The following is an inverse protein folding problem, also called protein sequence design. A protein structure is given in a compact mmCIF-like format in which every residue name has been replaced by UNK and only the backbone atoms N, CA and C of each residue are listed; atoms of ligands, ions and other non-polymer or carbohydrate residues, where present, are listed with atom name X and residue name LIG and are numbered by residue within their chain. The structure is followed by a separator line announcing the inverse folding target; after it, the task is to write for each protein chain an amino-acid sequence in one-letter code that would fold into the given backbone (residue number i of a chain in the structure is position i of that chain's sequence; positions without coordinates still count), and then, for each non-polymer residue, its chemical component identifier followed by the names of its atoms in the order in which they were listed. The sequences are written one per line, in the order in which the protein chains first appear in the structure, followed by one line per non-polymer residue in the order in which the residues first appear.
data_IF_486494878629
#
_entry.id   IF_486494878629
#
_cell.length_a   1.000
_cell.length_b   1.000
_cell.length_c   1.000
_cell.angle_alpha   90.00
_cell.angle_beta   90.00
_cell.angle_gamma   90.00
#
_symmetry.space_group_name_H-M   'P 1'
#
loop_
_entity.id
_entity.type
_entity.pdbx_description
1 polymer ?
#
# COMPACT_ATOMS: atom_id res chain seq x y z
N UNK A 1 -0.96 52.72 -30.44
CA UNK A 1 -1.17 53.38 -28.61
C UNK A 1 -2.00 52.19 -28.01
N UNK A 2 -1.36 51.26 -27.01
CA UNK A 2 -1.85 51.05 -26.15
C UNK A 2 -2.65 52.04 -25.16
N UNK A 3 -4.24 52.00 -24.97
CA UNK A 3 -5.28 52.34 -23.97
C UNK A 3 -4.93 52.01 -23.01
N UNK A 4 -4.94 52.62 -21.88
CA UNK A 4 -5.00 52.13 -20.40
C UNK A 4 -5.73 52.73 -20.18
N UNK A 5 -6.60 51.92 -19.58
CA UNK A 5 -8.17 52.52 -18.76
C UNK A 5 -7.90 52.08 -17.11
N UNK A 6 -8.93 52.73 -16.47
CA UNK A 6 -9.12 52.79 -15.27
C UNK A 6 -9.26 51.09 -14.53
N UNK A 7 -9.00 49.85 -15.59
CA UNK A 7 -9.09 48.29 -14.83
C UNK A 7 -8.29 47.62 -15.70
N UNK A 8 -6.82 48.28 -16.15
CA UNK A 8 -6.08 47.67 -16.62
C UNK A 8 -5.22 47.82 -17.95
N UNK A 9 -4.70 47.20 -18.75
CA UNK A 9 -4.13 47.09 -20.31
C UNK A 9 -5.03 46.62 -21.16
N UNK A 10 -5.19 46.99 -22.35
CA UNK A 10 -5.77 46.35 -23.38
C UNK A 10 -4.73 46.12 -24.33
N UNK A 11 -4.48 45.01 -24.75
CA UNK A 11 -3.69 44.65 -25.41
C UNK A 11 -3.74 43.19 -26.12
N UNK A 12 -3.34 42.33 -26.48
CA UNK A 12 -3.70 41.38 -27.65
C UNK A 12 -4.61 40.01 -26.67
N UNK A 13 -5.71 39.58 -27.32
CA UNK A 13 -6.09 38.73 -26.66
C UNK A 13 -5.33 37.60 -25.81
N UNK A 14 -5.75 37.59 -24.63
CA UNK A 14 -4.30 36.53 -23.45
C UNK A 14 -4.51 34.99 -24.15
N UNK A 15 -3.67 34.32 -24.25
CA UNK A 15 -3.76 32.91 -24.37
C UNK A 15 -3.58 32.35 -22.80
N UNK A 16 -4.99 32.05 -22.64
CA UNK A 16 -4.82 31.48 -21.23
C UNK A 16 -4.35 29.87 -21.26
N UNK A 17 -3.58 29.32 -20.53
CA UNK A 17 -3.50 27.73 -20.06
C UNK A 17 -3.14 27.49 -18.65
N UNK A 18 -2.97 26.38 -18.38
CA UNK A 18 -3.37 26.11 -17.02
C UNK A 18 -1.65 26.34 -16.79
N UNK A 19 -0.74 26.01 -17.53
CA UNK A 19 0.91 26.31 -17.32
C UNK A 19 1.45 27.84 -17.57
N UNK A 20 0.90 28.43 -18.19
CA UNK A 20 1.33 29.76 -19.01
C UNK A 20 0.08 30.99 -18.41
N UNK A 21 0.03 32.65 -17.99
CA UNK A 21 -0.70 33.00 -18.10
C UNK A 21 0.21 34.25 -19.12
N UNK A 22 -0.57 34.08 -20.59
CA UNK A 22 0.36 35.42 -21.09
C UNK A 22 -0.85 36.35 -21.43
N UNK A 23 -0.58 37.70 -21.27
CA UNK A 23 -1.25 39.06 -21.59
C UNK A 23 -1.90 39.57 -20.41
N UNK A 24 -2.39 40.48 -20.51
CA UNK A 24 -2.97 41.02 -19.89
C UNK A 24 -4.69 41.59 -19.55
N UNK A 25 -4.97 40.97 -18.42
CA UNK A 25 -6.70 40.66 -18.00
C UNK A 25 -7.12 42.38 -17.16
N UNK A 26 -8.34 42.25 -17.76
CA UNK A 26 -9.09 43.39 -16.79
C UNK A 26 -9.16 42.41 -15.42
N UNK A 27 -9.57 43.02 -14.20
CA UNK A 27 -10.14 42.81 -12.94
C UNK A 27 -11.11 41.83 -12.91
N UNK A 28 -12.07 41.64 -13.98
CA UNK A 28 -13.71 40.71 -14.32
C UNK A 28 -12.93 39.79 -14.88
N UNK A 29 -11.80 39.83 -15.99
CA UNK A 29 -11.89 38.65 -16.49
C UNK A 29 -11.06 38.04 -15.64
N UNK A 30 -10.16 38.03 -14.93
CA UNK A 30 -9.27 37.66 -14.41
C UNK A 30 -9.92 36.94 -12.82
N UNK A 31 -10.85 36.97 -12.72
CA UNK A 31 -11.73 36.32 -11.64
C UNK A 31 -12.72 35.56 -12.91
N UNK A 32 -13.16 35.81 -13.19
CA UNK A 32 -13.70 34.96 -13.94
C UNK A 32 -12.56 33.61 -14.54
N UNK A 33 -11.94 33.70 -14.66
CA UNK A 33 -10.84 33.06 -15.37
C UNK A 33 -9.99 32.44 -14.33
N UNK A 34 -10.31 32.74 -12.74
CA UNK A 34 -9.21 32.05 -11.87
C UNK A 34 -10.86 31.35 -11.43
N UNK A 35 -12.07 31.66 -11.21
CA UNK A 35 -13.11 30.92 -10.84
C UNK A 35 -13.16 29.50 -12.08
N UNK A 36 -13.22 29.96 -13.09
CA UNK A 36 -12.88 28.70 -13.69
C UNK A 36 -11.68 27.79 -14.04
N UNK A 37 -10.44 28.24 -13.36
CA UNK A 37 -9.42 27.11 -13.03
C UNK A 37 -8.59 27.71 -14.34
N UNK A 38 -8.82 28.52 -15.33
CA UNK A 38 -8.02 28.61 -16.49
C UNK A 38 -7.05 29.86 -16.28
N UNK A 39 -6.46 30.57 -14.97
CA UNK A 39 -5.46 31.24 -14.53
C UNK A 39 -4.46 30.02 -14.03
N UNK A 40 -3.07 29.93 -14.26
CA UNK A 40 -1.99 29.75 -13.63
C UNK A 40 -1.95 30.14 -12.15
N UNK A 41 -1.73 29.44 -11.16
CA UNK A 41 -1.72 30.53 -10.08
C UNK A 41 -0.51 31.16 -10.00
N UNK A 42 -0.39 31.84 -8.99
CA UNK A 42 1.15 32.52 -9.06
C UNK A 42 1.47 31.83 -7.62
N UNK A 43 2.81 31.02 -8.25
CA UNK A 43 3.78 30.36 -7.79
C UNK A 43 3.45 29.05 -8.27
N UNK A 44 5.27 28.47 -8.86
CA UNK A 44 5.71 27.50 -9.75
C UNK A 44 5.24 26.45 -8.90
N UNK A 45 4.75 25.73 -7.96
CA UNK A 45 4.17 24.65 -7.04
C UNK A 45 2.74 24.55 -6.94
N UNK A 46 2.03 23.27 -7.10
CA UNK A 46 1.42 22.35 -5.62
C UNK A 46 1.59 22.03 -4.66
N UNK A 47 0.80 21.68 -3.68
CA UNK A 47 0.86 21.50 -2.59
C UNK A 47 -0.45 20.04 -3.15
N UNK A 48 0.53 18.76 -2.31
CA UNK A 48 -0.67 17.39 -2.76
C UNK A 48 -0.33 16.70 -1.05
N UNK A 49 -1.35 15.77 -1.23
CA UNK A 49 -1.47 14.98 0.05
C UNK A 49 -0.89 13.67 -0.66
N UNK A 50 -0.28 12.93 -0.01
CA UNK A 50 0.53 11.71 -0.58
C UNK A 50 0.50 10.71 0.29
N UNK A 51 -0.04 9.34 -0.14
CA UNK A 51 -0.04 8.16 0.05
C UNK A 51 0.76 7.17 -0.90
N UNK A 52 2.15 6.56 -0.45
CA UNK A 52 2.43 5.28 -1.11
C UNK A 52 2.52 4.37 -0.34
N UNK A 53 1.25 3.18 -1.03
CA UNK A 53 1.76 1.77 -0.48
C UNK A 53 2.02 0.76 -1.16
N UNK A 54 3.25 -0.38 -0.87
CA UNK A 54 3.76 -0.95 -1.64
C UNK A 54 3.12 -2.36 -1.33
N UNK A 55 3.43 -3.16 -2.64
CA UNK A 55 2.83 -4.56 -2.29
C UNK A 55 3.09 -5.35 -1.29
N UNK A 56 2.18 -5.96 -1.02
CA UNK A 56 2.16 -7.21 0.17
C UNK A 56 3.05 -8.60 -0.01
N UNK A 57 3.58 -9.35 0.93
CA UNK A 57 4.63 -10.75 0.72
C UNK A 57 3.75 -11.69 0.58
N UNK A 58 3.65 -12.86 0.11
CA UNK A 58 3.07 -13.34 -0.20
C UNK A 58 2.83 -14.79 1.04
N UNK A 59 1.92 -15.19 1.27
CA UNK A 59 1.77 -16.40 2.72
C UNK A 59 2.85 -17.55 2.63
N UNK A 60 3.09 -17.96 3.19
CA UNK A 60 3.91 -19.59 3.17
C UNK A 60 3.17 -20.87 3.04
N UNK A 61 4.05 -21.89 1.99
CA UNK A 61 3.07 -22.79 2.11
C UNK A 61 2.53 -23.90 3.13
N UNK A 62 1.75 -24.36 3.92
CA UNK A 62 1.81 -25.51 4.89
C UNK A 62 2.46 -26.84 4.95
N UNK A 63 2.92 -27.40 5.98
CA UNK A 63 3.32 -28.20 5.70
C UNK A 63 3.30 -29.21 6.52
N UNK A 64 3.67 -30.28 6.66
CA UNK A 64 3.49 -31.46 7.21
C UNK A 64 3.09 -31.17 8.68
N UNK A 65 4.16 -30.66 9.27
CA UNK A 65 4.68 -30.61 10.83
C UNK A 65 3.83 -29.24 11.50
N UNK A 66 3.40 -28.38 10.54
CA UNK A 66 2.49 -26.83 10.89
C UNK A 66 1.79 -26.08 9.86
N UNK A 67 1.44 -25.14 10.07
CA UNK A 67 0.40 -24.24 9.22
C UNK A 67 1.67 -23.14 8.84
N UNK A 68 1.32 -22.58 7.69
CA UNK A 68 2.12 -21.71 6.73
C UNK A 68 1.80 -20.09 7.30
N UNK A 69 3.34 -19.48 7.62
CA UNK A 69 3.06 -18.30 8.04
C UNK A 69 2.03 -16.97 7.65
N UNK A 70 1.49 -16.01 7.63
CA UNK A 70 1.15 -14.70 6.62
C UNK A 70 2.01 -13.96 5.98
N UNK A 71 1.76 -13.77 4.89
CA UNK A 71 2.70 -12.58 4.37
C UNK A 71 2.72 -11.25 5.20
N UNK A 72 3.66 -10.38 5.40
CA UNK A 72 3.81 -8.81 5.46
C UNK A 72 3.36 -8.07 4.61
N UNK A 73 2.57 -7.04 5.20
CA UNK A 73 2.16 -5.70 4.21
C UNK A 73 3.07 -5.34 3.32
N UNK A 74 2.70 -4.65 2.74
CA UNK A 74 3.85 -3.61 2.34
C UNK A 74 3.74 -2.64 2.98
N UNK A 75 4.87 -1.48 3.05
CA UNK A 75 5.02 -0.34 3.80
C UNK A 75 3.65 0.67 2.81
N UNK A 76 3.61 1.59 4.28
CA UNK A 76 2.51 2.87 3.76
C UNK A 76 3.33 3.43 4.73
N UNK A 77 3.37 5.14 3.65
CA UNK A 77 3.63 6.30 3.86
C UNK A 77 3.07 7.13 3.30
N UNK A 78 2.74 8.26 3.83
CA UNK A 78 2.16 9.48 4.11
C UNK A 78 3.21 10.73 4.16
N UNK A 79 2.79 11.41 3.44
CA UNK A 79 3.59 13.20 3.00
C UNK A 79 2.12 14.36 2.82
N UNK A 80 1.66 14.95 3.97
CA UNK A 80 0.75 15.42 3.85
C UNK A 80 1.11 17.22 3.33
N UNK A 81 2.29 17.40 2.96
CA UNK A 81 3.25 18.69 3.06
C UNK A 81 3.62 18.45 1.81
N UNK A 82 3.76 17.92 0.76
CA UNK A 82 4.18 17.54 -0.67
C UNK A 82 4.09 18.47 -1.48
N UNK A 83 4.72 19.19 -2.15
CA UNK A 83 5.45 20.32 -3.18
C UNK A 83 5.40 19.50 -4.17
N UNK A 84 4.17 20.17 -5.41
CA UNK A 84 5.12 19.49 -6.56
C UNK A 84 4.98 20.53 -7.61
N UNK A 85 5.99 20.89 -8.90
CA UNK A 85 6.36 21.82 -9.50
C UNK A 85 5.37 21.45 -10.73
N UNK A 86 4.62 22.70 -11.14
CA UNK A 86 3.63 22.55 -12.03
C UNK A 86 4.71 22.69 -13.50
N UNK A 87 4.09 22.24 -14.47
CA UNK A 87 4.07 21.74 -15.59
C UNK A 87 5.28 20.43 -15.48
N UNK A 88 5.73 19.58 -14.48
CA UNK A 88 6.61 18.66 -13.94
C UNK A 88 5.53 17.58 -14.33
N UNK A 89 6.69 16.25 -15.11
CA UNK A 89 5.51 15.59 -14.80
C UNK A 89 6.44 14.03 -13.62
N UNK A 90 5.90 13.67 -13.47
CA UNK A 90 6.14 12.40 -12.18
C UNK A 90 5.98 10.90 -12.54
N UNK A 91 7.03 10.55 -12.51
CA UNK A 91 6.99 8.82 -12.56
C UNK A 91 5.73 8.46 -11.07
N UNK A 92 5.37 7.31 -11.33
CA UNK A 92 4.79 6.76 -10.46
C UNK A 92 4.65 5.03 -10.21
N UNK A 93 5.05 4.01 -9.92
CA UNK A 93 5.98 3.20 -9.61
C UNK A 93 4.78 2.56 -8.37
N UNK A 94 4.02 1.47 -8.94
CA UNK A 94 2.88 0.50 -8.37
C UNK A 94 3.56 -0.78 -7.99
N UNK A 95 4.06 -1.56 -7.09
CA UNK A 95 4.66 -2.41 -6.63
C UNK A 95 3.64 -3.82 -6.91
N UNK A 96 4.07 -4.74 -7.14
CA UNK A 96 3.21 -5.88 -7.00
C UNK A 96 3.60 -6.54 -5.67
N UNK A 97 2.21 -7.52 -5.25
CA UNK A 97 2.20 -8.80 -4.43
C UNK A 97 3.15 -9.41 -4.93
N UNK A 98 3.44 -10.14 -3.92
CA UNK A 98 4.73 -11.72 -3.46
C UNK A 98 3.92 -12.62 -4.10
N UNK A 99 4.40 -13.71 -4.69
CA UNK A 99 3.98 -14.49 -4.67
C UNK A 99 3.95 -15.92 -3.98
N UNK A 100 2.88 -16.72 -3.46
CA UNK A 100 2.35 -17.54 -2.43
C UNK A 100 3.71 -18.52 -2.63
N UNK A 101 4.05 -19.35 -1.42
CA UNK A 101 5.06 -20.76 -2.19
C UNK A 101 5.66 -21.20 -0.44
N UNK A 102 6.31 -22.29 -0.88
CA UNK A 102 7.36 -23.06 -0.01
C UNK A 102 8.18 -21.68 0.67
N UNK A 103 8.99 -21.13 -0.85
CA UNK A 103 9.78 -19.99 -0.27
C UNK A 103 9.20 -18.63 -0.81
N UNK A 104 8.29 -18.28 -0.05
CA UNK A 104 6.92 -17.03 -0.81
C UNK A 104 8.19 -16.06 -1.40
N UNK A 105 7.29 -15.09 -2.32
CA UNK A 105 8.09 -13.86 -2.66
C UNK A 105 7.47 -13.03 -1.64
N UNK A 106 8.38 -11.80 -1.73
CA UNK A 106 8.38 -10.43 -1.18
C UNK A 106 7.26 -9.58 -2.01
N UNK A 107 7.23 -8.32 -1.23
CA UNK A 107 5.94 -7.72 -2.66
C UNK A 107 6.99 -6.85 -2.98
N UNK A 108 6.61 -5.84 -3.91
CA UNK A 108 7.84 -4.70 -4.43
C UNK A 108 7.92 -3.01 -3.91
N UNK A 109 8.25 -2.65 -3.91
CA UNK A 109 8.65 -1.66 -3.33
C UNK A 109 7.45 -0.63 -4.46
N UNK A 110 6.70 0.78 -4.11
CA UNK A 110 5.78 1.67 -4.62
C UNK A 110 6.62 2.86 -4.79
N UNK A 111 6.73 4.04 -5.41
CA UNK A 111 7.14 5.26 -5.21
C UNK A 111 5.94 6.16 -6.07
N UNK A 112 6.07 7.62 -5.42
CA UNK A 112 6.36 8.47 -6.28
C UNK A 112 7.49 9.42 -6.45
N UNK A 113 8.46 9.91 -7.75
CA UNK A 113 9.52 10.17 -8.11
C UNK A 113 9.10 11.69 -8.54
N UNK A 114 10.21 12.54 -7.67
CA UNK A 114 10.13 13.68 -7.72
C UNK A 114 11.52 14.11 -8.43
N UNK A 115 11.97 14.56 -9.47
CA UNK A 115 13.48 14.94 -9.94
C UNK A 115 14.53 14.38 -9.43
N UNK A 116 14.86 12.92 -9.15
CA UNK A 116 15.82 13.09 -8.03
C UNK A 116 16.07 12.72 -6.63
N UNK A 117 14.30 12.77 -6.20
CA UNK A 117 14.48 12.18 -5.21
C UNK A 117 12.63 11.32 -4.65
N UNK A 118 13.33 10.53 -4.87
CA UNK A 118 11.91 9.28 -4.84
C UNK A 118 11.27 9.30 -2.79
N UNK A 119 10.06 9.29 -3.02
CA UNK A 119 8.67 8.95 -2.13
C UNK A 119 8.40 7.49 -2.17
N UNK A 120 9.44 6.53 -1.54
CA UNK A 120 9.33 4.89 -1.39
C UNK A 120 8.52 4.43 -0.55
N UNK A 121 7.93 3.51 -0.59
CA UNK A 121 7.46 2.43 0.55
C UNK A 121 8.17 1.41 0.15
N UNK A 122 8.43 0.26 1.09
CA UNK A 122 9.46 -0.91 0.81
C UNK A 122 7.91 -1.99 0.75
N UNK A 123 8.52 -2.68 0.06
CA UNK A 123 7.70 -4.23 -0.23
C UNK A 123 7.41 -4.87 1.03
N UNK A 124 6.28 -5.27 1.32
CA UNK A 124 6.00 -6.72 2.62
C UNK A 124 7.06 -8.00 2.22
N UNK A 125 7.27 -8.47 4.15
CA UNK A 125 8.18 -9.13 3.92
C UNK A 125 7.34 -10.41 3.59
N UNK A 126 8.63 -11.52 2.94
CA UNK A 126 7.83 -12.39 2.59
C UNK A 126 8.09 -13.89 3.61
N UNK A 127 7.25 -15.20 3.35
CA UNK A 127 7.69 -15.87 4.49
C UNK A 127 8.47 -17.26 3.84
N UNK A 128 9.90 -17.75 4.61
CA UNK A 128 10.64 -18.43 4.60
C UNK A 128 10.07 -19.93 5.12
N UNK A 129 10.41 -20.90 4.58
CA UNK A 129 10.08 -22.24 5.20
C UNK A 129 10.82 -22.30 6.34
N UNK A 130 10.11 -23.19 7.34
CA UNK A 130 11.44 -23.33 8.53
C UNK A 130 11.98 -22.39 8.89
N UNK A 131 11.43 -21.36 9.14
CA UNK A 131 12.69 -20.00 9.31
C UNK A 131 11.61 -19.12 9.64
N UNK A 132 12.68 -17.58 10.18
CA UNK A 132 12.20 -16.69 10.63
C UNK A 132 11.65 -15.69 9.54
N UNK A 133 10.47 -15.19 9.21
CA UNK A 133 10.06 -14.18 8.59
C UNK A 133 10.82 -13.44 8.43
N UNK A 134 10.91 -12.84 6.76
CA UNK A 134 11.59 -11.78 6.30
C UNK A 134 11.45 -10.34 6.67
N UNK A 135 11.96 -9.57 6.71
CA UNK A 135 12.04 -8.13 6.55
C UNK A 135 11.40 -7.55 5.74
N UNK A 136 10.54 -6.79 5.80
CA UNK A 136 10.04 -6.05 4.74
C UNK A 136 9.34 -4.06 5.26
N UNK A 137 8.47 -3.98 4.63
CA UNK A 137 7.74 -2.68 4.73
C UNK A 137 6.75 -3.20 6.14
N UNK A 138 6.11 -4.33 6.40
CA UNK A 138 5.76 -4.65 7.40
C UNK A 138 6.65 -6.07 7.50
N UNK A 139 6.73 -7.15 8.24
CA UNK A 139 7.88 -8.68 8.53
C UNK A 139 6.71 -9.10 8.13
N UNK A 140 7.52 -10.29 7.63
CA UNK A 140 6.68 -11.90 7.41
C UNK A 140 6.57 -12.26 8.48
N UNK A 141 5.65 -13.54 8.53
CA UNK A 141 5.47 -14.40 9.96
C UNK A 141 6.42 -15.38 10.00
N UNK A 142 6.42 -15.58 10.96
CA UNK A 142 7.58 -17.03 11.77
C UNK A 142 6.56 -18.31 11.15
N UNK A 143 7.63 -19.19 10.22
CA UNK A 143 6.80 -20.67 9.46
C UNK A 143 7.20 -21.78 11.12
N UNK A 144 6.42 -22.36 11.37
CA UNK A 144 6.91 -23.56 11.90
C UNK A 144 7.88 -24.35 11.62
N UNK A 145 9.09 -24.69 12.57
CA UNK A 145 10.21 -25.17 12.70
C UNK A 145 10.27 -27.24 12.61
N UNK A 146 9.28 -27.15 13.02
CA UNK A 146 8.79 -28.95 13.13
C UNK A 146 8.66 -29.53 14.45
N UNK A 147 10.06 -28.85 15.44
CA UNK A 147 10.23 -28.77 16.67
C UNK A 147 9.78 -28.52 18.10
N UNK A 148 9.02 -27.92 17.89
CA UNK A 148 8.02 -26.97 18.40
C UNK A 148 8.49 -25.76 19.13
N UNK A 149 9.22 -25.01 18.53
CA UNK A 149 9.57 -23.88 19.14
C UNK A 149 8.86 -22.36 18.17
N UNK A 150 9.12 -21.41 18.88
CA UNK A 150 8.70 -20.02 18.77
C UNK A 150 9.81 -19.62 17.79
N UNK A 151 9.22 -20.20 16.70
CA UNK A 151 10.01 -19.03 14.88
C UNK A 151 9.86 -18.05 14.81
N UNK A 152 10.59 -16.72 14.84
CA UNK A 152 10.50 -15.23 14.86
C UNK A 152 9.98 -14.78 13.71
N UNK A 153 8.94 -14.05 13.95
CA UNK A 153 8.14 -12.89 12.93
C UNK A 153 9.53 -12.04 11.97
N UNK A 154 9.44 -11.59 10.84
CA UNK A 154 10.66 -10.80 10.22
C UNK A 154 10.20 -9.28 10.71
N UNK A 155 11.41 -8.25 11.15
CA UNK A 155 11.05 -6.71 11.46
C UNK A 155 10.45 -6.42 10.34
N UNK A 156 9.90 -5.13 10.86
CA UNK A 156 8.77 -4.02 10.00
C UNK A 156 10.21 -2.78 9.62
N UNK A 157 9.54 -2.08 9.02
CA UNK A 157 10.07 -0.96 8.85
C UNK A 157 11.52 -0.90 8.35
N UNK A 158 11.79 -2.00 6.54
CA UNK A 158 12.59 -2.13 6.34
C UNK A 158 13.56 -0.86 5.64
N UNK A 159 12.44 -0.12 4.76
CA UNK A 159 13.39 1.49 4.81
C UNK A 159 13.94 2.29 5.84
N UNK A 160 13.60 1.98 7.18
CA UNK A 160 14.20 2.82 8.27
C UNK A 160 13.54 4.00 8.25
N UNK A 161 12.24 4.36 8.18
CA UNK A 161 11.37 5.37 7.90
C UNK A 161 10.84 5.95 9.11
N UNK A 162 10.67 7.50 9.13
CA UNK A 162 10.32 7.88 10.30
C UNK A 162 9.29 8.83 9.97
N UNK A 163 7.64 8.90 10.16
CA UNK A 163 7.35 7.27 10.51
C UNK A 163 7.54 6.32 10.23
N UNK A 164 7.53 5.25 11.09
CA UNK A 164 7.49 4.10 10.44
C UNK A 164 6.67 3.44 9.01
N UNK A 165 7.44 2.68 8.13
CA UNK A 165 6.15 2.28 7.44
C UNK A 165 5.01 0.83 7.54
N UNK A 166 5.99 -0.06 8.74
CA UNK A 166 5.07 -1.03 8.90
C UNK A 166 5.79 -1.58 10.24
N UNK A 167 5.23 -2.72 11.09
CA UNK A 167 5.30 -3.40 12.02
C UNK A 167 5.85 -4.89 11.51
N UNK A 168 6.04 -5.34 12.79
CA UNK A 168 7.05 -6.78 12.78
C UNK A 168 5.64 -7.90 12.21
N UNK A 169 6.38 -8.88 11.75
CA UNK A 169 5.65 -10.00 11.83
C UNK A 169 5.71 -10.45 13.21
N UNK A 170 4.52 -11.89 12.94
CA UNK A 170 4.37 -12.21 14.60
C UNK A 170 5.37 -13.99 14.43
N UNK A 171 5.46 -14.36 15.44
CA UNK A 171 6.09 -15.41 15.80
C UNK A 171 5.14 -17.21 15.28
N UNK A 172 6.08 -17.92 14.78
CA UNK A 172 4.63 -19.34 14.73
C UNK A 172 4.63 -19.77 16.27
N UNK A 173 3.49 -20.78 16.21
CA UNK A 173 3.34 -21.30 17.64
C UNK A 173 4.27 -22.24 18.32
N UNK A 174 4.21 -22.78 19.42
CA UNK A 174 5.16 -23.45 20.41
C UNK A 174 5.09 -24.90 20.10
N UNK A 175 4.09 -25.10 19.24
CA UNK A 175 3.59 -27.03 19.58
C UNK A 175 4.35 -27.80 18.75
N UNK A 176 4.52 -28.81 18.57
CA UNK A 176 4.87 -29.99 17.14
C UNK A 176 4.10 -29.80 16.34
N UNK A 177 2.88 -28.93 16.03
CA UNK A 177 1.41 -29.34 14.99
C UNK A 177 1.13 -27.61 15.00
N UNK A 178 2.02 -26.61 15.63
CA UNK A 178 1.60 -25.32 16.07
C UNK A 178 1.09 -24.71 14.39
N UNK A 179 0.27 -23.72 14.48
CA UNK A 179 -0.14 -22.74 13.32
C UNK A 179 1.03 -22.15 13.39
N UNK A 180 1.43 -21.35 11.99
CA UNK A 180 1.84 -19.90 11.24
C UNK A 180 2.10 -18.77 12.29
N UNK A 181 3.07 -17.85 12.42
CA UNK A 181 2.83 -16.14 12.77
C UNK A 181 1.86 -15.69 11.35
N UNK A 182 1.25 -15.18 12.41
CA UNK A 182 0.62 -13.85 11.14
C UNK A 182 1.64 -12.81 10.74
N UNK A 183 1.25 -12.09 9.64
CA UNK A 183 2.05 -10.89 8.66
C UNK A 183 2.29 -9.25 10.01
N UNK A 184 2.93 -8.79 9.52
CA UNK A 184 2.74 -7.30 10.33
C UNK A 184 2.38 -6.76 9.40
N UNK A 185 1.30 -5.63 9.81
CA UNK A 185 0.41 -4.51 9.22
C UNK A 185 1.08 -3.30 9.45
N UNK A 186 1.12 -2.44 8.58
CA UNK A 186 1.03 -1.02 9.26
C UNK A 186 0.52 -0.52 10.40
N UNK A 187 0.03 -0.79 11.37
CA UNK A 187 -0.80 -0.63 12.91
C UNK A 187 -0.42 -1.28 13.89
N UNK A 188 -0.32 -2.83 13.51
CA UNK A 188 0.11 -3.50 14.88
C UNK A 188 1.37 -4.36 13.94
N UNK A 189 1.71 -5.13 14.78
CA UNK A 189 2.70 -6.37 14.57
C UNK A 189 1.54 -7.62 14.27
N UNK A 190 1.78 -8.63 13.47
CA UNK A 190 1.19 -9.83 13.94
C UNK A 190 1.25 -10.54 14.89
N UNK A 191 0.39 -11.28 15.34
CA UNK A 191 0.43 -11.73 16.30
C UNK A 191 1.16 -13.35 16.41
N UNK A 192 1.23 -13.37 17.24
CA UNK A 192 2.44 -14.79 17.13
C UNK A 192 2.83 -15.40 18.79
N UNK A 193 3.36 -16.11 18.84
CA UNK A 193 3.84 -17.63 20.18
C UNK A 193 2.69 -17.81 20.88
N UNK A 194 2.70 -18.93 21.56
CA UNK A 194 1.65 -19.80 21.93
C UNK A 194 1.39 -20.99 21.91
N UNK A 195 0.58 -21.61 22.45
CA UNK A 195 0.58 -23.09 23.02
C UNK A 195 -0.42 -23.32 21.90
N UNK A 196 -1.76 -22.65 21.25
CA UNK A 196 -2.66 -22.75 20.18
C UNK A 196 -2.08 -23.15 18.99
N UNK A 197 -2.78 -24.65 18.53
CA UNK A 197 -2.45 -24.60 16.86
C UNK A 197 -2.88 -24.34 15.89
N UNK A 198 -3.79 -23.40 16.26
CA UNK A 198 -4.48 -22.13 15.35
C UNK A 198 -3.96 -21.10 14.26
N UNK A 199 -4.27 -20.86 13.57
CA UNK A 199 -3.10 -20.13 13.06
C UNK A 199 -3.17 -18.75 13.34
N UNK A 200 -2.11 -18.15 13.19
CA UNK A 200 -2.11 -16.50 14.00
C UNK A 200 -2.74 -15.67 12.86
N UNK A 201 -3.34 -14.76 13.78
CA UNK A 201 -3.99 -13.46 13.04
C UNK A 201 -2.90 -11.91 11.98
N UNK A 202 -3.22 -11.82 11.31
CA UNK A 202 -2.45 -10.39 11.40
C UNK A 202 -3.00 -9.18 11.33
N UNK A 203 -1.06 -8.63 11.09
CA UNK A 203 -1.71 -6.98 11.87
C UNK A 203 -2.44 -6.35 11.58
N UNK A 204 -2.81 -5.14 11.81
CA UNK A 204 -3.71 -4.35 11.49
C UNK A 204 -3.20 -3.19 10.37
N UNK A 205 -3.65 -3.19 9.25
CA UNK A 205 -3.24 -1.88 8.67
C UNK A 205 -3.35 -0.20 9.22
N UNK A 206 -3.57 0.74 8.47
CA UNK A 206 -4.08 2.20 8.54
C UNK A 206 -4.96 2.35 7.45
N UNK A 207 -5.88 3.01 8.28
CA UNK A 207 -6.78 3.67 7.33
C UNK A 207 -7.09 5.17 7.03
N UNK A 208 -7.40 5.85 5.84
CA UNK A 208 -7.86 7.08 5.28
C UNK A 208 -8.73 6.96 4.86
N UNK A 209 -9.10 8.80 5.11
CA UNK A 209 -10.22 9.06 4.28
C UNK A 209 -10.47 9.62 3.28
N UNK A 210 -9.03 10.24 2.30
CA UNK A 210 -8.42 10.81 1.31
C UNK A 210 -9.13 10.71 0.34
N UNK A 211 -9.65 9.44 -0.37
CA UNK A 211 -10.92 9.19 -0.77
C UNK A 211 -12.58 9.54 -0.80
N UNK A 212 -12.28 9.97 0.17
CA UNK A 212 -14.14 10.39 0.56
C UNK A 212 -15.07 9.04 1.69
N UNK A 213 -14.60 7.88 1.36
CA UNK A 213 -14.42 6.93 2.59
C UNK A 213 -13.57 6.65 2.87
N UNK A 214 -13.71 5.89 4.18
CA UNK A 214 -12.61 5.26 5.24
C UNK A 214 -12.16 3.88 4.03
N UNK A 215 -10.61 3.49 3.77
CA UNK A 215 -10.13 2.71 3.25
C UNK A 215 -9.08 2.07 4.25
N UNK A 216 -8.91 1.22 4.21
CA UNK A 216 -7.73 0.34 4.91
C UNK A 216 -6.81 -0.22 4.11
N UNK A 217 -5.33 -0.12 4.02
CA UNK A 217 -3.94 -0.46 3.50
C UNK A 217 -3.43 -1.02 4.48
N UNK A 218 -2.72 -1.70 4.05
CA UNK A 218 -1.24 -2.45 4.17
C UNK A 218 -1.33 -3.46 5.50
N UNK A 219 -2.44 -4.26 5.45
CA UNK A 219 -2.90 -5.26 6.64
C UNK A 219 -2.08 -6.69 6.46
N UNK A 220 -1.85 -7.29 7.43
CA UNK A 220 -0.86 -8.08 7.37
C UNK A 220 -1.80 -9.63 7.37
N UNK A 221 -1.07 -10.81 6.53
CA UNK A 221 -1.73 -11.68 6.22
C UNK A 221 -2.36 -12.91 7.66
N UNK A 222 -3.03 -13.01 7.45
CA UNK A 222 -3.67 -14.43 8.51
C UNK A 222 -2.70 -15.83 8.24
N UNK A 223 -2.02 -16.41 9.52
CA UNK A 223 -1.53 -17.88 9.05
C UNK A 223 -2.53 -18.90 8.91
N UNK A 224 -2.09 -19.78 8.25
CA UNK A 224 -2.78 -21.23 8.49
C UNK A 224 -2.72 -22.10 9.49
N UNK A 225 -3.49 -22.68 10.23
CA UNK A 225 -3.50 -24.08 11.24
C UNK A 225 -2.52 -24.73 11.11
N UNK A 226 -2.39 -25.56 12.52
CA UNK A 226 -1.08 -26.35 12.67
C UNK A 226 -1.74 -27.51 12.74
N UNK A 227 -2.95 -28.12 13.15
CA UNK A 227 -3.44 -29.58 13.19
C UNK A 227 -4.55 -29.84 12.38
N UNK A 228 -5.44 -30.86 12.56
CA UNK A 228 -6.41 -31.19 11.86
C UNK A 228 -7.68 -30.66 11.92
N UNK A 229 -8.00 -29.98 13.49
CA UNK A 229 -9.11 -29.53 13.85
C UNK A 229 -9.41 -28.00 13.80
N UNK A 230 -8.06 -27.41 13.61
CA UNK A 230 -7.64 -25.59 13.52
C UNK A 230 -8.39 -24.44 12.63
N UNK A 231 -8.52 -24.08 12.78
CA UNK A 231 -8.69 -22.30 12.21
C UNK A 231 -7.46 -21.85 11.93
N UNK A 232 -7.40 -21.42 10.91
CA UNK A 232 -6.79 -19.97 10.00
C UNK A 232 -6.61 -19.58 10.77
N UNK A 233 -5.37 -18.09 11.04
CA UNK A 233 -5.52 -16.89 11.25
C UNK A 233 -6.59 -16.08 10.45
N UNK A 234 -7.07 -14.83 11.30
CA UNK A 234 -7.88 -13.79 10.25
C UNK A 234 -6.85 -13.06 9.88
N UNK A 235 -6.92 -12.59 7.97
CA UNK A 235 -6.55 -11.55 7.52
C UNK A 235 -7.79 -10.76 7.85
N UNK A 236 -7.23 -8.96 7.43
CA UNK A 236 -8.18 -8.27 8.05
C UNK A 236 -8.37 -7.93 6.57
N UNK A 237 -9.53 -7.09 6.20
CA UNK A 237 -10.47 -6.04 4.86
C UNK A 237 -10.00 -6.55 4.02
N UNK A 238 -8.82 -5.99 3.78
CA UNK A 238 -8.10 -6.35 2.27
C UNK A 238 -6.60 -7.64 1.92
N UNK A 239 -6.53 -7.89 3.36
CA UNK A 239 -5.86 -9.32 3.70
C UNK A 239 -6.04 -10.59 3.63
N UNK A 240 -4.85 -11.19 3.03
CA UNK A 240 -5.07 -12.81 2.90
C UNK A 240 -5.81 -13.41 4.01
N UNK A 241 -7.00 -14.41 4.55
CA UNK A 241 -6.73 -15.48 5.98
C UNK A 241 -5.97 -16.56 5.74
N UNK A 242 -5.43 -16.69 6.89
CA UNK A 242 -5.07 -18.59 6.98
C UNK A 242 -5.74 -19.27 6.60
N UNK A 243 -5.44 -20.61 5.99
CA UNK A 243 -6.36 -21.54 5.38
C UNK A 243 -6.39 -23.09 7.02
N UNK A 244 -7.85 -23.18 6.90
CA UNK A 244 -8.07 -24.05 7.93
C UNK A 244 -7.06 -25.38 7.51
N UNK A 245 -6.87 -26.34 8.75
CA UNK A 245 -6.31 -27.77 8.86
C UNK A 245 -7.07 -28.74 8.55
N UNK A 246 -9.26 -28.40 8.23
CA UNK A 246 -10.08 -29.56 9.26
C UNK A 246 -10.58 -30.39 8.11
N UNK A 247 -10.17 -30.33 6.51
CA UNK A 247 -10.43 -30.64 5.23
C UNK A 247 -9.71 -30.56 4.57
N UNK A 248 -9.78 -31.54 2.80
CA UNK A 248 -9.09 -31.21 2.07
C UNK A 248 -9.34 -29.85 1.20
N UNK A 249 -10.69 -29.47 1.15
CA UNK A 249 -11.31 -28.01 0.21
C UNK A 249 -10.46 -26.93 1.08
N UNK A 250 -10.44 -26.65 2.23
CA UNK A 250 -10.11 -25.02 2.74
C UNK A 250 -8.70 -25.02 3.50
N UNK A 251 -7.87 -25.62 2.98
CA UNK A 251 -6.50 -25.97 3.44
C UNK A 251 -5.24 -24.54 2.78
N UNK A 252 -5.82 -24.04 1.51
CA UNK A 252 -5.17 -22.81 1.02
C UNK A 252 -5.41 -21.92 1.60
N UNK A 253 -4.38 -20.92 1.94
CA UNK A 253 -5.07 -19.96 2.12
C UNK A 253 -5.13 -18.45 1.48
N UNK A 254 -5.98 -17.94 1.55
CA UNK A 254 -6.66 -16.75 0.41
C UNK A 254 -5.25 -15.74 0.27
N UNK A 255 -5.62 -15.12 -0.98
CA UNK A 255 -4.66 -13.96 -1.57
C UNK A 255 -5.24 -12.85 -1.07
N UNK A 256 -4.40 -11.74 -0.79
CA UNK A 256 -4.99 -10.23 -0.56
C UNK A 256 -5.59 -9.58 -1.60
N UNK A 257 -6.27 -8.91 -1.33
CA UNK A 257 -6.89 -7.80 -2.40
C UNK A 257 -5.76 -7.23 -3.16
N UNK A 258 -5.58 -7.30 -4.20
CA UNK A 258 -5.15 -5.62 -5.22
C UNK A 258 -5.13 -4.41 -4.58
N UNK A 259 -4.30 -3.66 -5.10
CA UNK A 259 -4.05 -1.95 -4.56
C UNK A 259 -4.04 -1.84 -3.20
N UNK A 260 -4.46 -2.84 -2.23
CA UNK A 260 -4.33 -2.09 -1.11
C UNK A 260 -3.26 -2.82 0.13
N UNK A 261 -1.92 -2.91 -1.01
CA UNK A 261 -0.85 -3.43 -0.51
C UNK A 261 -0.88 -5.10 0.96
N UNK A 262 -1.99 -5.60 0.89
CA UNK A 262 -2.14 -6.45 2.13
C UNK A 262 -0.89 -7.93 1.63
N UNK A 263 -0.97 -8.60 3.09
CA UNK A 263 -0.59 -9.57 3.00
C UNK A 263 -0.57 -10.96 2.68
N UNK A 264 -0.65 -11.81 2.01
CA UNK A 264 -0.91 -13.31 1.64
C UNK A 264 -1.09 -14.31 2.93
N UNK A 265 -2.60 -14.74 2.92
CA UNK A 265 -2.42 -16.18 4.33
C UNK A 265 -1.57 -17.05 3.90
N UNK A 266 -1.54 -17.55 5.02
CA UNK A 266 -0.84 -18.89 4.86
C UNK A 266 -1.42 -20.19 4.79
N UNK A 267 -0.57 -21.33 4.06
CA UNK A 267 -1.49 -22.69 4.20
C UNK A 267 -1.60 -23.20 5.40
N UNK A 268 -2.69 -23.70 5.36
CA UNK A 268 -3.18 -24.94 6.76
C UNK A 268 -2.13 -26.20 6.49
N UNK A 269 -2.31 -27.15 7.65
CA UNK A 269 -1.12 -28.14 7.87
C UNK A 269 -1.23 -28.73 7.10
N UNK A 270 -0.73 -29.16 5.70
CA UNK A 270 -0.41 -30.12 4.76
C UNK A 270 0.62 -29.59 3.95
N UNK A 271 1.65 -30.96 3.32
CA UNK A 271 2.27 -30.80 2.55
C UNK A 271 2.23 -30.70 0.86
N UNK A 272 1.21 -30.12 0.53
CA UNK A 272 0.36 -29.48 -0.44
C UNK A 272 -0.91 -27.97 -0.66
N UNK A 273 -0.57 -27.54 1.03
CA UNK A 273 -1.58 -26.65 1.13
C UNK A 273 -1.32 -25.04 0.59
N UNK A 274 -0.79 -24.92 -0.37
CA UNK A 274 -0.61 -23.03 -0.68
C UNK A 274 -0.75 -21.67 0.38
N UNK A 275 -0.09 -21.05 0.49
CA UNK A 275 -0.50 -19.62 1.12
C UNK A 275 -1.25 -19.13 -0.06
N UNK A 276 -1.78 -17.84 -0.08
CA UNK A 276 -2.65 -16.92 -0.87
C UNK A 276 -1.29 -15.53 -1.26
N UNK A 277 -1.52 -15.22 -2.25
CA UNK A 277 -0.61 -14.13 -2.93
C UNK A 277 -0.53 -13.02 -2.28
N UNK A 278 0.01 -12.08 -1.69
CA UNK A 278 0.26 -10.51 -1.66
C UNK A 278 -0.49 -9.64 -2.47
N UNK A 279 -1.31 -8.64 -1.93
CA UNK A 279 -1.73 -7.74 -3.10
C UNK A 279 -0.81 -6.62 -3.36
N UNK A 280 -0.90 -6.13 -4.70
CA UNK A 280 -0.28 -5.07 -5.17
C UNK A 280 -0.52 -4.02 -4.37
N UNK A 281 0.51 -2.71 -4.49
CA UNK A 281 0.46 -1.54 -3.91
C UNK A 281 -0.32 -0.29 -4.74
N UNK A 282 -0.29 0.53 -4.18
CA UNK A 282 -0.75 1.55 -4.78
C UNK A 282 -0.44 2.90 -4.43
N UNK A 283 -0.45 4.35 -5.20
CA UNK A 283 -0.30 5.61 -5.18
C UNK A 283 -1.17 6.32 -5.17
N UNK A 284 -1.82 7.40 -4.02
CA UNK A 284 -2.81 7.75 -3.88
C UNK A 284 -2.48 9.98 -3.66
N UNK A 285 -2.66 10.46 -4.66
CA UNK A 285 -2.64 11.51 -4.43
C UNK A 285 -4.21 12.62 -4.22
N UNK A 286 -3.93 13.76 -3.09
CA UNK A 286 -5.37 14.29 -3.13
C UNK A 286 -4.46 16.21 -3.23
N UNK A 287 -5.20 16.63 -4.44
CA UNK A 287 -4.53 18.33 -4.69
C UNK A 287 -6.21 18.56 -4.74
N UNK A 288 -6.17 20.37 -4.16
CA UNK A 288 -7.28 20.77 -4.39
C UNK A 288 -7.71 20.82 -5.77
N UNK A 289 -9.08 21.10 -6.25
CA UNK A 289 -9.60 21.82 -7.30
C UNK A 289 -9.02 22.82 -8.28
N UNK A 290 -8.30 23.58 -7.59
CA UNK A 290 -7.88 24.55 -8.67
C UNK A 290 -6.15 24.34 -9.06
N UNK A 291 -5.85 23.07 -8.47
CA UNK A 291 -4.31 22.85 -8.68
C UNK A 291 -4.55 21.23 -9.48
N UNK A 292 -5.31 20.94 -10.72
CA UNK A 292 -5.40 19.93 -10.89
C UNK A 292 -4.48 19.47 -12.13
N UNK A 293 -4.06 18.17 -12.17
CA UNK A 293 -3.20 17.66 -12.88
C UNK A 293 -3.38 18.29 -14.18
N UNK A 294 -2.70 18.11 -15.09
CA UNK A 294 -2.89 18.16 -16.95
C UNK A 294 -2.94 16.89 -17.76
N UNK A 295 -2.45 15.51 -16.82
CA UNK A 295 -2.68 14.59 -17.50
C UNK A 295 -2.01 13.45 -16.47
N UNK A 296 -2.49 12.10 -16.49
CA UNK A 296 -2.41 10.94 -15.88
C UNK A 296 -1.96 9.79 -17.01
N UNK A 297 -1.54 9.15 -16.76
CA UNK A 297 -1.15 7.97 -17.76
C UNK A 297 -1.30 6.26 -16.53
N UNK A 298 -1.53 5.49 -16.63
CA UNK A 298 -1.81 3.97 -16.50
C UNK A 298 -3.20 3.64 -15.83
N UNK A 299 -3.50 2.82 -14.87
CA UNK A 299 -5.19 2.68 -14.33
C UNK A 299 -5.32 3.48 -12.85
N UNK A 300 -6.21 4.77 -13.03
CA UNK A 300 -6.47 5.66 -12.15
C UNK A 300 -7.56 5.65 -12.43
N UNK A 301 -8.44 5.59 -10.83
CA UNK A 301 -9.65 6.07 -10.38
C UNK A 301 -9.68 7.95 -9.74
N UNK A 302 -10.62 8.16 -9.79
CA UNK A 302 -10.43 9.27 -9.40
C UNK A 302 -11.82 10.35 -8.71
N UNK A 303 -11.46 10.15 -7.79
CA UNK A 303 -12.41 10.94 -6.58
C UNK A 303 -12.72 12.31 -6.18
N UNK A 304 -13.85 12.86 -6.68
CA UNK A 304 -13.97 14.12 -6.53
C UNK A 304 -14.58 14.75 -4.30
N UNK A 305 -14.30 14.98 -3.79
CA UNK A 305 -14.94 15.62 -2.46
C UNK A 305 -14.79 16.92 -1.93
N UNK A 306 -15.64 17.80 -1.92
CA UNK A 306 -15.63 19.00 -1.65
C UNK A 306 -14.82 19.92 -3.01
N UNK A 307 -13.72 20.48 -2.47
CA UNK A 307 -12.76 21.30 -2.97
C UNK A 307 -11.77 20.64 -3.09
N UNK A 308 -11.32 19.35 -2.98
CA UNK A 308 -10.28 18.45 -3.45
C UNK A 308 -10.75 16.78 -4.22
N UNK A 309 -9.64 16.65 -4.94
CA UNK A 309 -9.56 15.24 -6.31
C UNK A 309 -8.47 14.67 -5.67
N UNK A 310 -8.82 13.33 -5.54
CA UNK A 310 -7.80 12.33 -5.01
C UNK A 310 -7.82 11.60 -6.68
N UNK A 311 -6.65 11.45 -6.70
CA UNK A 311 -6.28 10.09 -7.94
C UNK A 311 -5.29 8.79 -7.38
N UNK A 312 -6.17 8.05 -7.45
CA UNK A 312 -5.74 6.44 -7.06
C UNK A 312 -5.32 5.89 -8.38
N UNK A 313 -3.81 5.82 -8.17
CA UNK A 313 -2.90 4.94 -9.15
C UNK A 313 -2.90 3.22 -8.63
N UNK A 314 -3.50 2.44 -9.25
CA UNK A 314 -3.69 0.93 -9.17
C UNK A 314 -2.83 0.08 -10.35
N UNK A 315 -1.51 0.96 -10.95
CA UNK A 315 -1.38 0.70 -12.08
C UNK A 315 0.23 1.81 -11.82
N UNK A 316 1.70 1.08 -12.29
CA UNK A 316 2.30 2.13 -12.77
C UNK A 316 1.90 3.16 -13.76
N UNK A 317 2.39 4.10 -13.79
CA UNK A 317 2.20 5.44 -14.53
C UNK A 317 2.85 6.78 -14.17
N UNK A 318 2.13 7.40 -14.73
CA UNK A 318 2.90 9.37 -14.48
C UNK A 318 1.55 10.14 -14.24
N UNK A 319 1.78 11.08 -13.69
CA UNK A 319 0.92 12.50 -13.63
C UNK A 319 1.81 14.00 -13.97
N UNK A 320 1.00 14.58 -14.79
CA UNK A 320 1.57 16.03 -15.18
C UNK A 320 0.96 17.10 -14.31
N UNK A 321 1.35 17.67 -13.39
CA UNK A 321 0.53 19.11 -12.85
C UNK A 321 1.14 20.63 -14.02
#
# INVERSE_FOLDING_TARGET
MARTNEHGYVGAKPLTSKSQNTGVFTPHEKNVLDQQGKLAKPGNTAMIDLIVVAGGGGGGRGQGYGGGAGGGAGGFRQDTTRTVARGATYTITVGAGGAHGYNSAAGSASSFDTNGTSFESSGGGRVHAFNVGNSGGSGGGGHHDGNGNCVGGGAGNAGGYSPSEGANGGSSGAANTAGGGGGGGKGSNGSGCGTSQNGRAGGSGASTVITGSEEWFSEGGGAGGGNTSTSGGSGRNHAGSGGFSTNSSNRVGNSADDNYGGGGGGGGQSSSSNGGNGGSGSVLLKVANSDLPVSTTGTVTVHTVGDNTTYWFKSTGSITF
#
